data_IF_312723657101
#
_entry.id   IF_312723657101
#
_cell.length_a   1.000
_cell.length_b   1.000
_cell.length_c   1.000
_cell.angle_alpha   90.00
_cell.angle_beta   90.00
_cell.angle_gamma   90.00
#
_symmetry.space_group_name_H-M   'P 1'
#
loop_
_entity.id
_entity.type
_entity.pdbx_description
1 polymer ?
#
# COMPACT_ATOMS: atom_id res chain seq x y z
N UNK A 1 24.25 -1.94 9.12
CA UNK A 1 24.31 -0.97 8.31
C UNK A 1 22.51 -0.47 7.68
N UNK A 2 21.99 0.59 8.29
CA UNK A 2 20.45 0.58 7.52
C UNK A 2 20.20 1.00 6.28
N UNK A 3 19.12 -0.05 5.54
CA UNK A 3 18.98 0.14 4.21
C UNK A 3 18.23 2.02 4.07
N UNK A 4 18.42 2.83 3.12
CA UNK A 4 17.90 3.87 2.73
C UNK A 4 16.47 3.78 2.81
N UNK A 5 15.50 4.48 3.68
CA UNK A 5 14.04 4.20 3.30
C UNK A 5 13.24 4.23 1.57
N UNK A 6 12.56 3.55 0.85
CA UNK A 6 12.31 3.68 0.03
C UNK A 6 11.12 4.49 -0.73
N UNK A 7 11.29 5.17 -1.89
CA UNK A 7 10.12 5.95 -2.15
C UNK A 7 9.08 5.56 -2.24
N UNK A 8 7.88 6.36 -1.67
CA UNK A 8 6.58 5.62 -1.57
C UNK A 8 5.71 6.95 -2.38
N UNK A 9 4.85 6.39 -4.00
CA UNK A 9 4.05 6.65 -3.97
C UNK A 9 2.48 6.30 -3.89
N UNK A 10 1.86 7.44 -3.63
CA UNK A 10 0.61 7.42 -2.84
C UNK A 10 -0.26 7.81 -4.26
N UNK A 11 -1.07 6.30 -4.65
CA UNK A 11 -2.25 6.50 -5.31
C UNK A 11 -3.32 7.65 -5.73
N UNK A 12 -4.01 7.94 -6.55
CA UNK A 12 -4.81 8.61 -6.01
C UNK A 12 -6.35 8.00 -5.14
N UNK A 13 -6.59 6.68 -5.52
CA UNK A 13 -7.48 5.84 -4.86
C UNK A 13 -6.90 5.88 -3.31
N UNK A 14 -5.65 5.31 -2.67
CA UNK A 14 -5.32 5.45 -2.06
C UNK A 14 -5.42 6.83 -0.84
N UNK A 15 -5.40 7.95 -1.80
CA UNK A 15 -5.15 9.17 -1.21
C UNK A 15 -6.58 10.01 -0.53
N UNK A 16 -7.44 9.05 -1.49
CA UNK A 16 -9.48 9.51 -0.95
C UNK A 16 -9.56 8.36 0.14
N UNK A 17 -8.99 7.14 0.15
CA UNK A 17 -9.37 6.07 1.29
C UNK A 17 -8.66 7.09 2.31
N UNK A 18 -7.66 7.37 2.36
CA UNK A 18 -7.01 7.86 3.92
C UNK A 18 -7.61 8.61 3.85
N UNK A 19 -7.50 10.20 3.27
CA UNK A 19 -8.81 11.19 3.65
C UNK A 19 -9.56 10.49 4.60
N UNK A 20 -10.35 9.89 3.82
CA UNK A 20 -11.62 8.67 5.24
C UNK A 20 -11.09 8.15 6.20
N UNK A 21 -10.10 7.64 6.52
CA UNK A 21 -9.75 6.78 6.99
C UNK A 21 -8.58 7.65 8.23
N UNK A 22 -7.94 7.85 7.78
CA UNK A 22 -6.56 8.29 8.80
C UNK A 22 -5.90 9.24 8.86
N UNK A 23 -5.38 10.00 10.04
CA UNK A 23 -5.21 11.41 9.81
C UNK A 23 -3.84 11.64 9.38
N UNK A 24 -3.64 12.86 9.26
CA UNK A 24 -2.43 13.28 8.51
C UNK A 24 -0.87 12.64 9.42
N UNK A 25 -0.95 13.02 10.36
CA UNK A 25 -0.37 12.19 11.34
C UNK A 25 0.26 11.05 10.77
N UNK A 26 -1.05 10.24 11.23
CA UNK A 26 -1.07 8.82 11.21
C UNK A 26 -0.95 8.27 9.85
N UNK A 27 -0.94 8.86 8.80
CA UNK A 27 -0.54 8.43 7.55
C UNK A 27 0.62 9.12 7.44
N UNK A 28 1.73 10.58 7.72
CA UNK A 28 2.87 10.17 8.06
C UNK A 28 3.69 9.24 8.41
N UNK A 29 3.15 8.63 9.37
CA UNK A 29 4.08 6.96 10.10
C UNK A 29 3.95 6.17 9.36
N UNK A 30 2.27 5.99 9.25
CA UNK A 30 2.52 4.32 7.98
C UNK A 30 3.21 4.86 6.80
N UNK A 31 3.53 5.98 6.42
CA UNK A 31 4.01 6.30 5.08
C UNK A 31 5.92 5.76 5.45
N UNK A 32 6.57 6.36 6.71
CA UNK A 32 7.68 6.03 6.87
C UNK A 32 8.07 4.86 7.63
N UNK A 33 6.89 4.13 7.79
CA UNK A 33 6.98 2.89 8.40
C UNK A 33 7.21 1.99 6.77
N UNK A 34 6.61 2.05 5.85
CA UNK A 34 6.42 1.16 5.08
C UNK A 34 7.81 1.34 3.99
N UNK A 35 8.39 2.70 4.14
CA UNK A 35 9.73 3.15 3.39
C UNK A 35 10.39 2.27 4.16
N UNK A 36 10.42 2.50 5.56
CA UNK A 36 12.00 1.67 6.05
C UNK A 36 11.59 0.19 6.19
N UNK A 37 10.31 -0.35 5.67
CA UNK A 37 9.89 -2.35 5.78
C UNK A 37 8.62 -2.54 4.52
N UNK A 38 9.62 -2.78 3.55
CA UNK A 38 8.82 -2.72 2.57
C UNK A 38 8.05 -4.01 2.33
N UNK A 39 8.67 -4.99 2.90
CA UNK A 39 7.89 -6.29 3.35
C UNK A 39 7.24 -6.76 4.49
N UNK A 40 6.96 -6.08 5.60
CA UNK A 40 6.24 -5.94 6.70
C UNK A 40 5.03 -6.78 6.10
N UNK A 41 4.18 -5.91 5.10
CA UNK A 41 2.64 -6.64 4.70
C UNK A 41 3.20 -8.01 4.29
N UNK A 42 1.52 -8.36 4.59
CA UNK A 42 1.39 -9.94 4.16
C UNK A 42 0.91 -9.95 2.69
N UNK A 43 1.22 -11.03 2.03
CA UNK A 43 1.61 -11.02 0.67
C UNK A 43 -0.21 -12.00 0.53
N UNK A 44 -0.90 -10.95 -0.40
CA UNK A 44 -2.51 -10.95 -0.87
C UNK A 44 -2.13 -12.21 -1.93
N UNK A 45 -3.27 -13.34 -1.81
CA UNK A 45 -2.88 -14.42 -3.20
C UNK A 45 -3.63 -13.83 -4.01
N UNK A 46 -3.38 -14.44 -5.22
CA UNK A 46 -3.96 -13.94 -6.48
C UNK A 46 -3.24 -12.42 -6.99
N UNK A 47 -2.82 -11.61 -6.28
CA UNK A 47 -2.54 -10.39 -6.47
C UNK A 47 -1.58 -9.83 -7.29
N UNK A 48 -0.58 -11.12 -7.76
CA UNK A 48 0.76 -10.61 -8.25
C UNK A 48 1.68 -10.24 -7.49
N UNK A 49 1.36 -10.22 -5.81
CA UNK A 49 2.58 -9.63 -4.66
C UNK A 49 1.75 -8.76 -4.30
N UNK A 50 0.81 -7.87 -4.47
CA UNK A 50 0.08 -6.90 -3.50
C UNK A 50 0.46 -7.19 -1.99
N UNK A 51 0.82 -6.75 -1.06
CA UNK A 51 0.90 -7.15 0.11
C UNK A 51 -0.45 -5.97 0.95
N UNK A 52 -0.86 -6.52 2.45
CA UNK A 52 -1.55 -5.33 3.22
C UNK A 52 -0.73 -5.38 4.72
N UNK A 53 -1.25 -4.65 4.99
CA UNK A 53 -0.44 -4.37 6.36
C UNK A 53 -1.63 -3.64 7.19
N UNK A 54 -1.85 -4.18 8.24
CA UNK A 54 -2.73 -3.96 9.59
C UNK A 54 -2.05 -2.58 10.36
N UNK A 55 -2.60 -1.18 10.20
CA UNK A 55 -2.18 0.25 10.74
C UNK A 55 -3.13 0.21 12.03
N UNK A 56 -3.04 0.25 13.22
CA UNK A 56 -3.65 0.74 14.16
C UNK A 56 -4.28 1.74 13.91
N UNK A 57 -5.48 2.21 14.28
CA UNK A 57 -6.05 3.97 14.65
C UNK A 57 -6.03 4.05 16.23
N UNK A 58 -6.03 5.35 16.35
CA UNK A 58 -5.61 5.76 17.97
C UNK A 58 -7.67 5.65 17.78
N UNK A 59 -7.86 5.02 19.60
CA UNK A 59 -9.01 4.92 19.82
C UNK A 59 -10.18 4.13 19.44
N UNK A 60 -9.44 3.61 18.59
CA UNK A 60 -10.50 2.34 17.97
C UNK A 60 -10.21 1.17 18.45
N UNK A 61 -9.09 1.23 19.02
CA UNK A 61 -9.09 -0.47 19.84
C UNK A 61 -8.28 -1.40 18.63
N UNK A 62 -7.98 -2.73 19.02
CA UNK A 62 -7.23 -3.98 18.43
C UNK A 62 -8.44 -3.82 16.47
N UNK A 63 -9.19 -4.06 16.95
CA UNK A 63 -10.79 -4.56 15.97
C UNK A 63 -10.69 -3.15 14.59
N UNK A 64 -10.46 -2.00 15.28
CA UNK A 64 -10.46 -0.83 14.27
C UNK A 64 -9.78 -0.18 13.50
N UNK A 65 -8.76 -0.83 13.70
CA UNK A 65 -7.64 -0.60 12.63
C UNK A 65 -7.75 -0.79 11.20
N UNK A 66 -7.21 0.20 10.50
CA UNK A 66 -7.14 0.18 8.67
C UNK A 66 -6.16 -1.10 8.31
N UNK A 67 -6.37 -1.77 7.19
CA UNK A 67 -5.94 -2.05 6.57
C UNK A 67 -5.22 -1.31 5.00
N UNK A 68 -3.99 -1.14 5.29
CA UNK A 68 -3.30 -0.40 4.02
C UNK A 68 -2.70 -1.68 2.79
N UNK A 69 -3.39 -1.50 1.56
CA UNK A 69 -2.80 -2.91 -0.09
C UNK A 69 -2.06 -1.72 -0.12
N UNK A 70 -0.59 -2.20 -0.43
CA UNK A 70 0.25 -1.51 -1.13
C UNK A 70 1.61 -2.65 -2.15
N UNK A 71 1.97 -2.44 -2.92
CA UNK A 71 2.78 -3.03 -3.97
C UNK A 71 3.94 -2.78 -3.52
N UNK A 72 5.20 -3.77 -3.48
CA UNK A 72 6.68 -3.47 -3.39
C UNK A 72 7.33 -4.81 -4.83
N UNK A 73 7.90 -3.85 -5.15
CA UNK A 73 8.98 -5.14 -6.33
C UNK A 73 10.02 -5.07 -6.03
N UNK A 74 11.03 -4.24 -6.08
CA UNK A 74 12.52 -4.40 -5.69
C UNK A 74 12.76 -2.73 -5.24
N UNK A 75 13.80 -2.86 -4.54
CA UNK A 75 14.51 -1.52 -4.21
C UNK A 75 14.72 -0.61 -5.52
N UNK A 76 14.53 -0.88 -6.73
CA UNK A 76 14.83 -0.14 -7.80
C UNK A 76 13.89 1.22 -7.69
N UNK A 77 12.40 0.23 -7.83
CA UNK A 77 10.78 0.96 -7.81
C UNK A 77 10.65 1.23 -6.61
N UNK A 78 9.65 2.67 -6.33
CA UNK A 78 9.05 2.86 -5.28
C UNK A 78 7.97 2.10 -4.88
N UNK A 79 7.71 1.77 -3.45
CA UNK A 79 6.62 1.30 -2.86
C UNK A 79 5.24 2.24 -3.53
N UNK A 80 4.19 1.41 -4.30
CA UNK A 80 2.69 2.19 -4.29
C UNK A 80 1.50 1.68 -3.68
N UNK A 81 1.61 2.94 -2.55
CA UNK A 81 0.15 2.89 -1.99
C UNK A 81 -1.05 2.69 -2.55
N UNK A 82 -1.60 1.25 -2.74
CA UNK A 82 -2.73 1.34 -3.41
C UNK A 82 -4.12 1.67 -3.35
N UNK A 83 -4.39 1.32 -2.35
CA UNK A 83 -5.83 1.19 -1.11
C UNK A 83 -5.94 1.28 0.20
N UNK A 84 -6.92 2.08 1.32
CA UNK A 84 -7.31 1.53 2.54
C UNK A 84 -8.50 1.58 2.57
N UNK A 85 -8.83 0.72 3.71
CA UNK A 85 -10.39 0.47 4.38
C UNK A 85 -10.03 -0.18 5.76
N UNK A 86 -11.13 0.08 6.53
CA UNK A 86 -11.50 0.16 7.43
C UNK A 86 -12.05 -1.75 8.02
N UNK A 87 -11.66 -2.45 8.91
CA UNK A 87 -11.84 -3.70 9.32
C UNK A 87 -13.74 -3.78 9.29
N UNK A 88 -13.83 -2.78 9.63
CA UNK A 88 -15.13 -2.69 10.16
C UNK A 88 -16.25 -2.38 8.66
N UNK A 89 -15.77 -1.88 7.69
CA UNK A 89 -15.92 -1.70 5.88
C UNK A 89 -15.89 -3.21 5.67
N UNK A 90 -14.71 -3.95 5.70
CA UNK A 90 -15.11 -5.19 5.19
C UNK A 90 -14.03 -5.85 5.69
N UNK A 91 -13.38 -7.20 5.45
CA UNK A 91 -12.92 -8.17 6.43
C UNK A 91 -11.34 -8.35 5.70
N UNK A 92 -11.71 -8.06 3.63
CA UNK A 92 -10.72 -8.45 3.06
C UNK A 92 -10.88 -8.08 1.85
N UNK A 93 -10.00 -7.89 0.81
CA UNK A 93 -10.47 -7.40 -0.53
C UNK A 93 -11.12 -8.48 -1.08
N UNK A 94 -12.40 -8.46 -2.25
CA UNK A 94 -13.07 -9.06 -3.16
C UNK A 94 -12.06 -9.25 -3.96
N UNK A 95 -13.04 -10.75 -4.62
CA UNK A 95 -12.31 -11.37 -5.57
C UNK A 95 -12.22 -10.53 -6.82
N UNK A 96 -13.15 -9.74 -6.99
CA UNK A 96 -12.81 -8.71 -8.04
C UNK A 96 -11.86 -8.14 -8.24
N UNK A 97 -11.49 -7.02 -6.64
CA UNK A 97 -10.69 -6.12 -6.12
C UNK A 97 -9.23 -6.69 -6.64
N UNK A 98 -9.05 -8.11 -5.90
CA UNK A 98 -7.86 -8.86 -6.19
C UNK A 98 -7.51 -8.96 -7.67
N UNK A 99 -8.55 -9.30 -8.53
CA UNK A 99 -8.14 -9.60 -10.02
C UNK A 99 -7.74 -7.67 -10.57
N UNK A 100 -8.49 -7.00 -10.28
CA UNK A 100 -8.01 -5.74 -10.65
C UNK A 100 -6.66 -5.13 -10.08
N UNK A 101 -6.33 -5.50 -9.07
CA UNK A 101 -5.09 -5.19 -8.29
C UNK A 101 -4.00 -6.25 -9.47
N UNK A 102 -4.16 -7.43 -9.86
CA UNK A 102 -3.28 -8.40 -10.46
C UNK A 102 -3.30 -7.80 -11.85
N UNK A 103 -4.11 -7.34 -12.42
CA UNK A 103 -3.76 -6.36 -13.75
C UNK A 103 -3.04 -5.31 -13.44
N UNK A 104 -3.18 -4.07 -12.40
CA UNK A 104 -2.88 -3.13 -12.17
C UNK A 104 -1.29 -3.10 -11.72
N UNK A 105 -0.63 -4.26 -11.41
CA UNK A 105 0.65 -4.31 -10.85
C UNK A 105 1.74 -5.02 -12.29
N UNK A 106 1.17 -5.48 -13.37
CA UNK A 106 2.36 -5.29 -14.42
C UNK A 106 2.29 -3.89 -14.94
N UNK A 107 1.38 -3.45 -15.26
CA UNK A 107 1.14 -1.95 -16.12
C UNK A 107 1.85 -0.78 -15.10
N UNK A 108 2.03 -1.07 -13.81
CA UNK A 108 2.75 -0.24 -12.80
C UNK A 108 4.12 -0.12 -13.24
N UNK A 109 4.93 -1.39 -13.00
CA UNK A 109 5.89 -1.54 -13.34
C UNK A 109 6.41 -1.23 -14.71
N UNK A 110 5.90 -1.35 -15.53
CA UNK A 110 6.17 -0.95 -16.96
C UNK A 110 6.19 0.63 -17.10
N UNK A 111 4.97 1.05 -16.77
CA UNK A 111 5.19 2.52 -17.07
C UNK A 111 6.24 3.33 -16.09
N UNK A 112 6.33 2.70 -14.83
CA UNK A 112 7.61 3.58 -14.39
C UNK A 112 9.03 3.16 -14.85
N UNK A 113 8.99 1.65 -15.12
CA UNK A 113 10.02 1.56 -16.00
C UNK A 113 10.60 2.45 -17.10
N UNK A 114 9.72 2.61 -18.02
CA UNK A 114 9.54 3.41 -19.52
C UNK A 114 9.55 4.95 -19.09
N UNK A 115 8.54 5.66 -17.84
CA UNK A 115 9.63 6.65 -17.77
C UNK A 115 10.76 7.43 -16.89
N UNK A 116 11.57 6.21 -16.20
CA UNK A 116 12.65 6.52 -16.46
C UNK A 116 13.75 6.09 -16.97
N UNK A 117 13.73 5.50 -18.15
CA UNK A 117 14.46 5.33 -19.19
C UNK A 117 14.64 6.49 -20.35
N UNK A 118 12.74 7.37 -20.09
CA UNK A 118 13.01 8.48 -21.02
C UNK A 118 13.68 9.94 -20.69
N UNK A 119 14.56 9.38 -19.25
CA UNK A 119 15.44 10.58 -18.81
C UNK A 119 16.89 10.65 -19.14
#
# INVERSE_FOLDING_TARGET
MLRPPITIVETVRFLKDADRLISELDRAELINFVAANPEAGELIPETGGVRKIRWALPGRGKSGGARVVYYYHNESLPVFLLAAYGKNEKANLSRAERNAMAKLVPALIQNYSEGSRRR
#
